data_IF_462873926560
#
_entry.id   IF_462873926560
#
_cell.length_a   1.000
_cell.length_b   1.000
_cell.length_c   1.000
_cell.angle_alpha   90.00
_cell.angle_beta   90.00
_cell.angle_gamma   90.00
#
_symmetry.space_group_name_H-M   'P 1'
#
loop_
_entity.id
_entity.type
_entity.pdbx_description
1 polymer ?
#
# COMPACT_ATOMS: atom_id res chain seq x y z
N UNK A 1 13.75 13.05 -27.58
CA UNK A 1 14.74 12.97 -26.83
C UNK A 1 13.98 11.48 -26.92
N UNK A 2 14.85 10.40 -27.13
CA UNK A 2 14.20 9.31 -27.14
C UNK A 2 15.08 8.58 -25.76
N UNK A 3 13.84 7.85 -24.69
CA UNK A 3 15.05 7.43 -23.72
C UNK A 3 14.81 5.77 -23.98
N UNK A 4 16.26 5.58 -24.10
CA UNK A 4 16.82 4.33 -24.10
C UNK A 4 16.94 3.97 -23.03
N UNK A 5 15.80 3.13 -22.64
CA UNK A 5 15.84 2.56 -21.62
C UNK A 5 16.53 0.83 -22.15
N UNK A 6 17.33 0.77 -21.27
CA UNK A 6 18.58 -0.55 -21.39
C UNK A 6 17.36 -1.70 -20.59
N UNK A 7 17.49 -2.97 -21.28
CA UNK A 7 16.82 -4.16 -21.04
C UNK A 7 17.21 -3.97 -19.67
N UNK A 8 16.76 -4.42 -18.19
CA UNK A 8 17.00 -4.62 -17.10
C UNK A 8 16.53 -6.08 -17.41
N UNK A 9 17.18 -6.71 -16.01
CA UNK A 9 18.10 -8.40 -16.25
C UNK A 9 16.33 -8.40 -15.36
N UNK A 10 15.46 -10.09 -15.73
CA UNK A 10 14.69 -10.42 -15.23
C UNK A 10 15.09 -10.18 -13.41
N UNK A 11 15.99 -10.60 -13.12
CA UNK A 11 16.18 -10.67 -11.96
C UNK A 11 16.85 -9.42 -10.79
N UNK A 12 17.09 -7.81 -11.63
CA UNK A 12 17.09 -6.88 -11.47
C UNK A 12 15.90 -6.35 -11.23
N UNK A 13 14.91 -6.63 -12.31
CA UNK A 13 13.37 -6.30 -12.30
C UNK A 13 12.81 -6.59 -10.91
N UNK A 14 13.15 -7.82 -10.98
CA UNK A 14 12.37 -9.01 -9.62
C UNK A 14 12.76 -8.07 -8.51
N UNK A 15 14.38 -7.68 -7.98
CA UNK A 15 14.74 -6.95 -7.12
C UNK A 15 14.10 -5.44 -7.02
N UNK A 16 13.76 -4.80 -7.94
CA UNK A 16 13.37 -3.25 -7.85
C UNK A 16 11.91 -3.81 -7.23
N UNK A 17 11.08 -4.92 -8.11
CA UNK A 17 9.80 -4.91 -7.60
C UNK A 17 9.63 -5.43 -6.20
N UNK A 18 10.36 -6.44 -5.68
CA UNK A 18 9.85 -7.28 -4.29
C UNK A 18 10.77 -6.29 -3.05
N UNK A 19 11.17 -4.58 -3.59
CA UNK A 19 11.33 -3.78 -2.24
C UNK A 19 10.55 -4.37 -1.03
N UNK A 20 11.15 -4.73 0.26
CA UNK A 20 10.71 -4.39 1.31
C UNK A 20 11.23 -3.38 1.96
N UNK A 21 10.67 -2.80 2.99
CA UNK A 21 10.66 -1.87 3.90
C UNK A 21 10.54 -2.78 5.21
N UNK A 22 11.81 -2.12 6.38
CA UNK A 22 11.30 -2.15 7.93
C UNK A 22 10.71 -1.52 8.47
N UNK A 23 9.72 -0.81 8.88
CA UNK A 23 8.70 0.17 9.54
C UNK A 23 8.61 0.36 11.01
N UNK A 24 8.61 0.67 11.88
CA UNK A 24 8.54 0.94 13.95
C UNK A 24 6.78 1.55 13.76
N UNK A 25 5.80 1.14 13.77
CA UNK A 25 4.65 1.77 14.46
C UNK A 25 4.25 1.11 15.44
N UNK A 26 4.17 2.45 16.84
CA UNK A 26 3.97 1.87 18.22
C UNK A 26 4.29 0.97 18.81
N UNK A 27 5.72 1.12 18.46
CA UNK A 27 7.19 -0.12 18.74
C UNK A 27 6.75 -1.56 18.74
N UNK A 28 5.87 -1.54 17.07
CA UNK A 28 6.25 -2.80 16.88
C UNK A 28 6.77 -2.55 15.55
N UNK A 29 7.57 -4.04 15.10
CA UNK A 29 8.17 -3.75 13.48
C UNK A 29 7.31 -4.44 12.51
N UNK A 30 7.16 -3.73 11.28
CA UNK A 30 6.51 -4.70 10.38
C UNK A 30 7.27 -3.88 9.18
N UNK A 31 7.61 -5.44 8.59
CA UNK A 31 8.48 -6.02 7.20
C UNK A 31 6.64 -5.56 6.35
N UNK A 32 6.84 -4.46 5.27
CA UNK A 32 5.92 -4.04 4.39
C UNK A 32 6.35 -4.02 2.89
N UNK A 33 5.94 -3.90 1.45
CA UNK A 33 6.20 -3.83 0.78
C UNK A 33 5.20 -2.64 0.12
N UNK A 34 5.79 -2.13 -0.93
CA UNK A 34 4.89 -1.71 -1.77
C UNK A 34 3.47 -2.03 -2.63
N UNK A 35 2.54 -1.59 -2.60
CA UNK A 35 1.21 -2.10 -3.01
C UNK A 35 0.77 -1.21 -4.42
N UNK A 36 -0.29 -1.98 -5.04
CA UNK A 36 -1.01 -0.77 -6.20
C UNK A 36 -1.62 0.09 -6.03
N UNK A 37 -1.22 1.59 -5.87
CA UNK A 37 -2.23 2.75 -5.86
C UNK A 37 -3.92 2.34 -6.34
N UNK A 38 -4.28 1.41 -7.34
CA UNK A 38 -5.49 0.75 -7.28
C UNK A 38 -6.34 -0.07 -6.28
N UNK A 39 -5.26 -0.05 -5.38
CA UNK A 39 -5.85 -0.64 -3.86
C UNK A 39 -6.52 0.82 -2.86
N UNK A 40 -5.78 1.68 -3.44
CA UNK A 40 -6.60 3.08 -2.66
C UNK A 40 -8.22 3.65 -3.23
N UNK A 41 -8.51 3.08 -4.78
CA UNK A 41 -10.02 3.41 -4.63
C UNK A 41 -10.93 2.44 -3.79
N UNK A 42 -11.84 2.89 -3.55
CA UNK A 42 -13.42 2.26 -3.30
C UNK A 42 -13.97 2.16 -5.04
N UNK A 43 -14.85 1.03 -5.35
CA UNK A 43 -15.14 0.55 -6.58
C UNK A 43 -16.15 1.10 -7.14
N UNK A 44 -16.56 2.33 -6.79
CA UNK A 44 -17.15 3.71 -7.59
C UNK A 44 -15.98 4.50 -8.15
N UNK A 45 -14.99 4.69 -7.50
CA UNK A 45 -14.13 5.55 -8.30
C UNK A 45 -12.69 4.98 -9.32
N UNK A 46 -13.20 5.57 -10.29
CA UNK A 46 -12.92 5.05 -11.41
C UNK A 46 -11.77 6.18 -11.68
N UNK A 47 -10.47 5.64 -11.15
CA UNK A 47 -8.89 6.22 -10.70
C UNK A 47 -8.67 6.71 -12.28
N UNK A 48 -9.54 5.78 -13.82
CA UNK A 48 -8.80 6.72 -14.85
C UNK A 48 -9.12 7.98 -15.46
N UNK A 49 -10.24 7.99 -14.72
CA UNK A 49 -11.49 9.04 -15.11
C UNK A 49 -10.42 10.63 -14.23
N UNK A 50 -9.79 10.06 -13.23
CA UNK A 50 -9.51 10.91 -12.48
C UNK A 50 -8.16 11.28 -12.73
N UNK A 51 -7.35 10.74 -13.60
CA UNK A 51 -5.98 10.19 -14.07
C UNK A 51 -6.20 11.16 -15.66
N UNK A 52 -7.32 11.20 -16.38
CA UNK A 52 -7.43 11.31 -17.04
C UNK A 52 -7.55 13.29 -16.84
N UNK A 53 -8.15 13.41 -15.96
CA UNK A 53 -8.63 15.13 -15.34
C UNK A 53 -7.28 15.94 -14.83
N UNK A 54 -6.56 15.54 -15.18
CA UNK A 54 -4.99 15.99 -15.12
C UNK A 54 -4.24 15.27 -13.54
N UNK A 55 -2.92 15.74 -13.55
CA UNK A 55 -2.31 15.19 -12.57
C UNK A 55 -1.91 15.69 -11.38
N UNK A 56 -2.71 17.00 -11.26
CA UNK A 56 -2.91 17.75 -10.16
C UNK A 56 -4.04 17.25 -8.97
N UNK A 57 -5.14 17.10 -9.72
CA UNK A 57 -6.22 16.25 -9.39
C UNK A 57 -6.24 15.17 -8.58
N UNK A 58 -5.88 14.37 -9.16
CA UNK A 58 -5.42 13.44 -9.25
C UNK A 58 -4.38 13.07 -7.89
N UNK A 59 -3.34 14.11 -7.89
CA UNK A 59 -2.60 14.01 -6.35
C UNK A 59 -3.50 14.42 -5.43
N UNK A 60 -4.16 15.26 -5.57
CA UNK A 60 -5.33 16.45 -4.34
C UNK A 60 -5.75 14.88 -4.19
N UNK A 61 -6.57 14.37 -4.39
CA UNK A 61 -7.79 13.51 -4.33
C UNK A 61 -6.78 11.99 -3.60
N UNK A 62 -5.76 11.78 -3.98
CA UNK A 62 -5.00 10.53 -3.09
C UNK A 62 -4.39 11.47 -1.91
N UNK A 63 -4.03 12.26 -1.83
CA UNK A 63 -3.83 12.92 -0.38
C UNK A 63 -4.97 12.76 0.42
N UNK A 64 -6.20 13.09 0.03
CA UNK A 64 -7.45 13.35 0.65
C UNK A 64 -8.02 11.62 1.13
N UNK A 65 -7.53 10.76 0.21
CA UNK A 65 -7.59 8.98 0.01
C UNK A 65 -6.35 8.86 2.03
N UNK A 66 -5.41 9.43 1.57
CA UNK A 66 -4.21 9.08 2.48
C UNK A 66 -4.80 9.88 4.13
N UNK A 67 -5.49 11.00 4.28
CA UNK A 67 -5.47 11.68 5.09
C UNK A 67 -6.69 11.01 5.84
N UNK A 68 -7.55 10.41 5.45
CA UNK A 68 -8.86 9.71 6.24
C UNK A 68 -9.22 8.40 5.53
N UNK A 69 -8.58 7.44 5.52
CA UNK A 69 -8.41 5.88 5.18
C UNK A 69 -10.14 4.91 5.71
N UNK A 70 -11.02 4.55 4.48
CA UNK A 70 -11.67 3.74 5.10
C UNK A 70 -11.82 2.55 5.66
N UNK A 71 -12.06 1.74 6.36
CA UNK A 71 -11.71 0.34 7.00
C UNK A 71 -12.08 -0.42 5.69
N UNK A 72 -12.49 -0.44 4.78
CA UNK A 72 -12.62 -1.19 3.86
C UNK A 72 -10.93 -1.30 3.02
N UNK A 73 -10.84 0.31 2.63
CA UNK A 73 -9.37 0.00 2.11
C UNK A 73 -8.11 -0.16 2.94
N UNK A 74 -8.29 0.36 4.13
CA UNK A 74 -7.16 -0.14 5.30
C UNK A 74 -7.15 -1.67 5.12
N UNK A 75 -7.99 -2.69 5.13
CA UNK A 75 -7.89 -3.96 4.78
C UNK A 75 -7.24 -4.19 3.80
N UNK A 76 -7.73 -4.15 2.85
CA UNK A 76 -7.34 -4.42 1.36
C UNK A 76 -5.49 -4.10 1.46
N UNK A 77 -5.30 -2.36 1.79
CA UNK A 77 -3.49 -2.20 1.63
C UNK A 77 -3.02 -3.26 2.83
N UNK A 78 -3.70 -3.07 3.89
CA UNK A 78 -2.63 -4.35 5.05
C UNK A 78 -2.88 -5.63 4.28
N UNK A 79 -3.87 -6.52 4.09
CA UNK A 79 -3.41 -7.45 3.78
C UNK A 79 -2.34 -7.44 2.09
N UNK A 80 -2.24 -6.25 1.67
CA UNK A 80 -1.29 -6.76 0.40
C UNK A 80 -0.27 -6.46 0.34
N UNK A 81 0.11 -5.41 1.46
CA UNK A 81 1.00 -4.65 2.14
C UNK A 81 2.03 -5.03 2.92
N UNK A 82 1.30 -5.73 3.88
CA UNK A 82 2.19 -6.24 5.27
C UNK A 82 2.49 -7.62 4.57
N UNK A 83 4.05 -7.77 4.97
CA UNK A 83 4.76 -8.99 4.61
C UNK A 83 5.17 -9.85 6.49
N UNK A 84 5.53 -9.08 7.03
CA UNK A 84 5.49 -9.79 8.30
C UNK A 84 5.23 -8.93 9.65
N UNK A 85 4.30 -9.13 10.34
CA UNK A 85 3.67 -10.62 10.98
C UNK A 85 3.25 -10.68 9.31
N UNK A 86 2.77 -11.70 9.16
CA UNK A 86 1.85 -12.62 7.90
C UNK A 86 0.19 -12.27 8.61
N UNK A 87 -0.43 -11.38 7.75
CA UNK A 87 -1.94 -11.17 7.77
C UNK A 87 -2.89 -12.02 6.60
N UNK A 88 -4.04 -12.27 7.56
CA UNK A 88 -4.95 -12.78 6.80
C UNK A 88 -5.95 -12.57 7.32
N UNK A 89 -7.50 -12.44 6.25
CA UNK A 89 -8.70 -12.47 6.46
C UNK A 89 -9.27 -13.80 7.01
N UNK A 90 -8.46 -14.86 7.08
CA UNK A 90 -9.49 -15.84 7.72
C UNK A 90 -8.74 -16.38 8.69
N UNK A 91 -8.55 -17.15 9.80
CA UNK A 91 -8.06 -18.00 10.80
C UNK A 91 -7.19 -18.84 10.11
N UNK A 92 -5.53 -18.70 9.90
CA UNK A 92 -4.41 -19.69 9.12
C UNK A 92 -3.54 -19.39 10.21
N UNK A 93 -3.35 -20.69 10.46
CA UNK A 93 -1.63 -21.38 10.79
C UNK A 93 -0.89 -20.36 11.07
N UNK A 94 -0.25 -19.35 11.89
CA UNK A 94 0.70 -18.48 11.62
C UNK A 94 0.55 -17.28 11.21
N UNK A 95 -0.09 -17.07 11.19
CA UNK A 95 -1.19 -15.60 10.56
C UNK A 95 -1.83 -14.93 11.42
N UNK A 96 -1.80 -13.68 11.68
CA UNK A 96 -2.35 -12.97 11.94
C UNK A 96 -4.17 -12.72 11.61
N UNK A 97 -4.82 -12.44 12.26
CA UNK A 97 -6.09 -12.09 11.60
C UNK A 97 -6.11 -10.38 11.46
N UNK A 98 -6.37 -9.70 10.31
CA UNK A 98 -6.37 -8.41 10.12
C UNK A 98 -7.71 -7.91 11.15
N UNK A 99 -8.80 -8.48 11.45
CA UNK A 99 -9.49 -7.33 12.06
C UNK A 99 -9.35 -7.33 13.37
N UNK A 100 -8.49 -8.46 14.19
CA UNK A 100 -7.83 -7.85 15.24
C UNK A 100 -6.85 -6.50 14.99
N UNK A 101 -5.81 -6.65 13.79
CA UNK A 101 -5.13 -5.40 13.81
C UNK A 101 -5.64 -3.85 13.20
N UNK A 102 -7.44 -4.34 12.94
CA UNK A 102 -8.67 -3.34 12.39
C UNK A 102 -8.84 -2.76 14.01
N UNK A 103 -9.21 -3.30 14.48
CA UNK A 103 -9.43 -3.29 15.83
C UNK A 103 -9.02 -2.00 16.71
N UNK A 104 -7.34 -1.90 16.41
CA UNK A 104 -6.64 -0.68 16.84
C UNK A 104 -6.49 0.15 15.74
N UNK A 105 -7.53 0.85 15.63
CA UNK A 105 -7.38 2.32 14.34
C UNK A 105 -6.19 3.07 14.50
N UNK A 106 -5.46 3.18 15.15
CA UNK A 106 -3.99 4.38 15.45
C UNK A 106 -3.56 3.35 14.74
N UNK A 107 -3.00 2.03 14.86
CA UNK A 107 -2.06 1.25 14.40
C UNK A 107 -2.07 0.72 13.17
N UNK A 108 -3.37 0.39 12.97
CA UNK A 108 -3.87 0.32 11.30
C UNK A 108 -3.73 1.54 10.60
N UNK A 109 -4.27 2.53 11.04
CA UNK A 109 -3.63 3.76 9.90
C UNK A 109 -2.64 4.18 10.08
N UNK A 110 -1.82 3.98 10.81
CA UNK A 110 -0.30 4.56 10.88
C UNK A 110 0.09 3.96 10.00
N UNK A 111 0.40 2.48 10.29
CA UNK A 111 0.48 1.37 9.21
C UNK A 111 0.29 1.40 7.73
N UNK A 112 -1.06 1.37 7.41
CA UNK A 112 -1.73 2.00 6.65
C UNK A 112 -0.43 3.21 5.46
N UNK A 113 -0.69 4.54 6.57
CA UNK A 113 0.04 5.47 5.75
C UNK A 113 1.54 4.89 5.27
N UNK A 114 2.56 4.64 6.23
CA UNK A 114 3.78 3.51 5.77
C UNK A 114 3.75 3.15 4.33
N UNK A 115 2.55 2.11 4.34
CA UNK A 115 2.62 1.53 2.96
C UNK A 115 2.54 2.32 1.81
N UNK A 116 0.98 3.20 1.94
CA UNK A 116 1.11 3.97 1.27
C UNK A 116 2.23 5.10 0.76
N UNK A 117 2.54 5.39 1.74
CA UNK A 117 4.05 6.47 1.69
C UNK A 117 5.41 5.70 0.75
N UNK A 118 5.49 4.73 1.02
CA UNK A 118 6.19 3.60 0.16
C UNK A 118 5.63 3.22 -1.06
N UNK A 119 4.91 3.05 -0.98
CA UNK A 119 4.34 2.68 -2.56
C UNK A 119 4.37 4.11 -3.61
N UNK A 120 4.30 4.95 -3.05
CA UNK A 120 4.76 6.61 -4.03
C UNK A 120 5.91 6.72 -3.88
N UNK A 121 6.77 6.50 -2.73
CA UNK A 121 8.50 6.74 -2.99
C UNK A 121 8.96 5.99 -4.17
N UNK A 122 9.35 6.96 -5.29
CA UNK A 122 10.16 6.49 -6.44
C UNK A 122 10.99 5.22 -6.23
#
# INVERSE_FOLDING_TARGET
MKTTAQPTTAQALKERLNKVKTVEVNGLAFAIRKVSVLLLPEASEDIWNLARQGKDVLAEKIKGWIASPTLPRLRRVLLAGVISPRLSAMDEDGAMLIDLLLSDHELSSRLFLEIVNFSLEG
#
